data_IF_975052037168
#
_entry.id   IF_975052037168
#
_cell.length_a   1.000
_cell.length_b   1.000
_cell.length_c   1.000
_cell.angle_alpha   90.00
_cell.angle_beta   90.00
_cell.angle_gamma   90.00
#
_symmetry.space_group_name_H-M   'P 1'
#
loop_
_entity.id
_entity.type
_entity.pdbx_description
1 polymer ?
#
# COMPACT_ATOMS: atom_id res chain seq x y z
N UNK A 1 -10.03 12.83 -16.54
CA UNK A 1 -9.25 12.79 -15.39
C UNK A 1 -8.20 13.91 -14.37
N UNK A 2 -8.12 13.65 -13.17
CA UNK A 2 -7.56 15.14 -12.45
C UNK A 2 -5.99 14.70 -12.22
N UNK A 3 -5.01 15.45 -12.21
CA UNK A 3 -3.87 15.55 -12.04
C UNK A 3 -3.49 14.40 -10.92
N UNK A 4 -4.46 14.27 -9.67
CA UNK A 4 -4.14 13.41 -8.74
C UNK A 4 -4.51 11.07 -9.39
N UNK A 5 -5.37 11.79 -10.05
CA UNK A 5 -5.36 10.31 -11.26
C UNK A 5 -4.71 9.78 -11.61
N UNK A 6 -3.70 11.24 -12.58
CA UNK A 6 -2.39 10.68 -13.20
C UNK A 6 -1.16 10.37 -12.26
N UNK A 7 -1.12 11.03 -11.43
CA UNK A 7 -0.32 10.85 -9.97
C UNK A 7 -0.26 9.11 -9.69
N UNK A 8 -1.88 8.76 -9.26
CA UNK A 8 -1.88 7.78 -9.33
C UNK A 8 -1.83 6.33 -10.22
N UNK A 9 -1.51 6.67 -11.48
CA UNK A 9 -0.93 5.77 -12.41
C UNK A 9 0.76 5.77 -12.75
N UNK A 10 1.38 7.03 -12.24
CA UNK A 10 3.03 7.33 -12.37
C UNK A 10 3.48 6.21 -11.99
N UNK A 11 4.06 5.38 -12.30
CA UNK A 11 5.11 4.36 -11.74
C UNK A 11 6.43 4.81 -11.54
N UNK A 12 6.87 3.85 -10.53
CA UNK A 12 8.53 3.71 -10.50
C UNK A 12 9.14 2.40 -10.62
N UNK A 13 10.10 2.49 -10.37
CA UNK A 13 11.16 1.59 -10.73
C UNK A 13 12.34 1.37 -9.98
N UNK A 14 12.24 -0.05 -9.19
CA UNK A 14 13.14 -0.08 -8.00
C UNK A 14 14.21 -1.15 -8.88
N UNK A 15 15.42 -0.79 -8.68
CA UNK A 15 16.37 -1.90 -9.12
C UNK A 15 16.79 -2.86 -7.92
N UNK A 16 16.74 -3.86 -8.09
CA UNK A 16 17.23 -4.94 -7.23
C UNK A 16 18.74 -5.41 -7.89
N UNK A 17 19.98 -5.18 -6.87
CA UNK A 17 21.33 -5.76 -7.87
C UNK A 17 22.14 -6.16 -6.60
N UNK A 18 23.20 -6.52 -7.07
CA UNK A 18 24.05 -7.32 -6.49
C UNK A 18 25.07 -8.93 -6.63
N UNK A 19 25.60 -9.51 -6.31
CA UNK A 19 26.30 -10.52 -6.86
C UNK A 19 25.31 -11.62 -6.96
N UNK A 20 25.42 -12.15 -7.72
CA UNK A 20 25.05 -13.82 -7.97
C UNK A 20 25.02 -14.80 -6.61
N UNK A 21 23.89 -15.57 -6.61
CA UNK A 21 23.53 -15.65 -5.50
C UNK A 21 23.87 -14.79 -3.92
N UNK A 22 23.63 -13.95 -4.19
CA UNK A 22 23.22 -12.89 -2.72
C UNK A 22 22.11 -12.94 -2.58
N UNK A 23 20.84 -13.57 -2.94
CA UNK A 23 19.58 -14.10 -2.29
C UNK A 23 18.59 -12.69 -2.87
N UNK A 24 19.13 -12.06 -3.83
CA UNK A 24 18.06 -10.97 -4.71
C UNK A 24 16.66 -11.49 -5.11
N UNK A 25 16.62 -12.60 -5.77
CA UNK A 25 15.02 -13.47 -5.93
C UNK A 25 14.04 -13.56 -4.62
N UNK A 26 15.19 -14.03 -3.89
CA UNK A 26 14.55 -14.53 -2.24
C UNK A 26 14.24 -13.53 -1.36
N UNK A 27 14.93 -12.10 -1.78
CA UNK A 27 14.45 -10.95 -1.30
C UNK A 27 13.02 -10.21 -1.58
N UNK A 28 13.12 -10.42 -2.80
CA UNK A 28 12.16 -10.23 -3.89
C UNK A 28 10.80 -10.43 -3.23
N UNK A 29 10.96 -12.05 -3.51
CA UNK A 29 9.74 -12.30 -3.18
C UNK A 29 9.14 -12.40 -1.46
N UNK A 30 10.62 -12.31 -0.97
CA UNK A 30 9.89 -11.67 0.62
C UNK A 30 9.46 -10.19 0.98
N UNK A 31 9.82 -9.21 0.03
CA UNK A 31 9.18 -7.71 -0.30
C UNK A 31 7.21 -8.38 -0.76
N UNK A 32 7.83 -9.03 -1.82
CA UNK A 32 6.01 -9.22 -2.02
C UNK A 32 5.27 -10.54 -1.11
N UNK A 33 5.75 -10.67 -0.40
CA UNK A 33 5.07 -11.51 0.27
C UNK A 33 4.84 -13.21 0.05
N UNK A 34 5.40 -13.45 -0.76
CA UNK A 34 5.75 -14.56 -1.94
C UNK A 34 6.57 -15.54 -1.03
N UNK A 35 5.81 -16.92 -0.92
CA UNK A 35 6.68 -18.43 -1.39
C UNK A 35 7.64 -18.65 -2.44
N UNK A 36 8.66 -19.35 -2.39
CA UNK A 36 9.19 -19.75 -3.57
C UNK A 36 8.42 -20.22 -4.55
N UNK A 37 7.59 -21.24 -4.04
CA UNK A 37 6.83 -21.85 -5.40
C UNK A 37 5.54 -21.33 -5.51
N UNK A 38 5.29 -20.05 -5.50
CA UNK A 38 3.86 -19.17 -5.50
C UNK A 38 3.96 -19.04 -6.62
N UNK A 39 2.62 -18.97 -7.93
CA UNK A 39 2.60 -18.16 -8.70
C UNK A 39 3.23 -17.27 -8.96
N UNK A 40 3.73 -16.58 -9.48
CA UNK A 40 4.58 -15.44 -9.60
C UNK A 40 5.76 -15.17 -9.02
N UNK A 41 6.34 -15.73 -7.97
CA UNK A 41 6.92 -15.63 -7.55
C UNK A 41 8.65 -15.63 -8.32
N UNK A 42 9.52 -14.65 -7.91
CA UNK A 42 11.03 -14.64 -8.78
C UNK A 42 11.39 -16.45 -8.56
N UNK A 43 11.85 -16.81 -9.88
CA UNK A 43 12.93 -18.08 -9.14
C UNK A 43 14.01 -17.82 -8.68
N UNK A 44 13.97 -18.76 -7.77
CA UNK A 44 15.55 -18.81 -6.46
C UNK A 44 16.12 -20.10 -6.63
N UNK A 45 17.53 -20.00 -6.50
CA UNK A 45 18.58 -20.79 -7.13
C UNK A 45 20.04 -20.68 -6.81
N UNK A 46 20.99 -21.24 -6.53
CA UNK A 46 22.22 -21.59 -6.04
C UNK A 46 23.03 -20.98 -7.14
N UNK A 47 22.68 -21.07 -8.45
CA UNK A 47 23.39 -20.64 -9.22
C UNK A 47 22.57 -19.05 -10.30
N UNK A 48 23.24 -18.61 -11.05
CA UNK A 48 22.68 -17.15 -11.62
C UNK A 48 21.20 -17.99 -12.58
N UNK A 49 19.92 -17.49 -11.63
CA UNK A 49 18.55 -17.85 -12.96
C UNK A 49 18.42 -17.15 -13.66
N UNK A 50 18.44 -15.70 -12.91
CA UNK A 50 18.47 -14.53 -13.78
C UNK A 50 19.34 -14.23 -14.85
N UNK A 51 18.53 -14.09 -16.02
CA UNK A 51 20.14 -14.17 -17.39
C UNK A 51 19.36 -12.29 -17.56
N UNK A 52 18.15 -11.96 -17.51
CA UNK A 52 17.66 -10.81 -17.86
C UNK A 52 17.01 -10.27 -16.87
N UNK A 53 17.20 -8.60 -16.82
CA UNK A 53 15.97 -7.83 -15.80
C UNK A 53 14.32 -8.42 -15.71
N UNK A 54 14.51 -8.77 -14.61
CA UNK A 54 12.46 -8.87 -14.86
C UNK A 54 11.97 -8.32 -13.62
N UNK A 55 10.95 -7.93 -13.55
CA UNK A 55 9.57 -6.65 -13.80
C UNK A 55 8.79 -7.68 -12.71
N UNK A 56 8.57 -7.05 -11.17
CA UNK A 56 7.63 -7.82 -10.37
C UNK A 56 6.85 -6.57 -9.99
N UNK A 57 5.41 -6.88 -9.76
CA UNK A 57 4.73 -5.84 -9.70
C UNK A 57 4.41 -5.79 -8.38
N UNK A 58 4.79 -5.36 -6.92
CA UNK A 58 3.97 -5.16 -5.99
C UNK A 58 2.76 -4.82 -5.66
N UNK A 59 1.60 -5.58 -4.63
CA UNK A 59 0.53 -6.47 -4.68
C UNK A 59 -0.06 -4.95 -3.71
N UNK A 60 0.22 -4.81 -3.15
CA UNK A 60 -0.50 -3.49 -2.23
C UNK A 60 0.45 -2.34 -2.15
N UNK A 61 1.51 -2.26 -3.22
CA UNK A 61 1.77 -0.89 -3.77
C UNK A 61 1.63 -0.68 -5.41
N UNK A 62 0.51 -0.64 -6.00
CA UNK A 62 0.42 -0.41 -7.46
C UNK A 62 1.47 -0.15 -8.60
N UNK A 63 2.06 1.00 -7.71
CA UNK A 63 2.91 1.96 -8.48
C UNK A 63 4.49 1.42 -8.18
N UNK A 64 4.76 0.91 -7.66
CA UNK A 64 6.24 0.19 -7.47
C UNK A 64 5.95 -0.90 -8.33
N UNK A 65 7.08 -0.78 -9.07
CA UNK A 65 7.99 -1.77 -10.07
C UNK A 65 9.35 -1.98 -9.15
N UNK A 66 9.53 -3.74 -8.67
CA UNK A 66 10.41 -4.20 -8.64
C UNK A 66 11.34 -4.96 -10.00
N UNK A 67 12.28 -4.84 -9.93
CA UNK A 67 13.25 -5.18 -10.71
C UNK A 67 14.47 -6.21 -10.51
N UNK A 68 14.33 -7.60 -10.74
CA UNK A 68 15.27 -8.53 -10.53
C UNK A 68 16.10 -8.26 -11.32
N UNK A 69 17.59 -7.94 -11.34
CA UNK A 69 18.66 -7.80 -11.88
C UNK A 69 19.34 -9.25 -11.71
N UNK A 70 20.10 -9.22 -13.15
CA UNK A 70 21.22 -10.21 -13.30
C UNK A 70 22.38 -9.87 -12.54
N UNK A 71 22.68 -11.46 -11.63
CA UNK A 71 23.54 -10.85 -10.59
C UNK A 71 25.08 -10.48 -11.65
N UNK A 72 26.00 -9.57 -10.58
CA UNK A 72 27.46 -9.56 -11.09
C UNK A 72 27.78 -10.34 -11.54
N UNK A 73 28.39 -11.23 -12.62
CA UNK A 73 29.23 -12.25 -12.87
C UNK A 73 30.34 -12.15 -12.00
N UNK A 74 31.90 -13.12 -12.96
CA UNK A 74 33.04 -12.90 -12.08
C UNK A 74 33.87 -11.64 -12.75
N UNK A 75 34.75 -10.96 -12.21
CA UNK A 75 35.14 -9.82 -12.65
C UNK A 75 35.99 -9.38 -13.82
N UNK A 76 35.86 -9.96 -14.73
CA UNK A 76 36.03 -10.50 -16.61
C UNK A 76 34.82 -8.90 -16.76
N UNK A 77 33.70 -9.18 -16.48
CA UNK A 77 32.81 -7.79 -16.52
C UNK A 77 32.78 -6.92 -15.77
N UNK A 78 33.51 -5.66 -16.13
CA UNK A 78 33.71 -4.66 -14.98
C UNK A 78 32.17 -3.85 -14.68
N UNK A 79 32.16 -2.90 -13.89
CA UNK A 79 31.05 -2.42 -13.54
C UNK A 79 30.46 -1.58 -14.50
N UNK A 80 31.54 -1.16 -15.06
CA UNK A 80 30.89 -0.42 -16.37
C UNK A 80 30.10 -0.72 -16.81
N UNK A 81 30.72 -2.05 -17.51
CA UNK A 81 29.91 -2.83 -18.51
C UNK A 81 28.73 -3.13 -18.42
N UNK A 82 28.25 -3.16 -16.75
CA UNK A 82 27.37 -4.20 -16.02
C UNK A 82 26.43 -2.96 -15.90
N UNK A 83 26.46 -1.92 -15.69
CA UNK A 83 25.78 -0.26 -15.53
C UNK A 83 24.76 -0.28 -17.08
N UNK A 84 26.16 -0.26 -17.82
CA UNK A 84 25.19 0.13 -19.27
C UNK A 84 24.56 -0.89 -19.62
N UNK A 85 24.84 -2.39 -19.72
CA UNK A 85 24.01 -2.99 -20.00
C UNK A 85 22.83 -3.50 -19.63
N UNK A 86 22.52 -3.32 -18.10
CA UNK A 86 21.35 -3.20 -17.24
C UNK A 86 20.42 -1.69 -17.03
N UNK A 87 21.46 -0.55 -18.13
CA UNK A 87 21.02 0.64 -17.95
C UNK A 87 20.04 1.65 -17.04
N UNK A 88 21.35 1.85 -16.23
CA UNK A 88 20.84 1.65 -14.72
C UNK A 88 20.26 3.39 -14.67
N UNK A 89 20.12 4.14 -15.79
CA UNK A 89 19.24 5.31 -15.90
C UNK A 89 17.79 5.07 -16.28
N UNK A 90 17.26 3.84 -16.40
CA UNK A 90 15.93 3.21 -16.33
C UNK A 90 15.06 3.48 -14.51
N UNK A 91 15.88 3.09 -13.90
CA UNK A 91 15.31 2.83 -12.22
C UNK A 91 15.78 4.06 -11.53
N UNK A 92 14.59 4.40 -10.36
CA UNK A 92 14.39 5.50 -9.91
C UNK A 92 15.53 4.96 -8.35
N UNK A 93 15.89 3.62 -8.09
CA UNK A 93 16.03 3.56 -6.79
C UNK A 93 16.77 2.56 -7.18
N UNK A 94 17.75 1.85 -6.08
CA UNK A 94 18.36 0.78 -6.07
C UNK A 94 18.50 0.15 -4.66
N UNK A 95 18.21 -0.93 -4.27
CA UNK A 95 17.91 -2.02 -3.24
C UNK A 95 19.77 -2.73 -3.59
N UNK A 96 20.78 -2.66 -2.74
CA UNK A 96 22.42 -3.43 -3.27
C UNK A 96 22.51 -4.52 -2.49
N UNK A 97 22.13 -5.60 -2.78
CA UNK A 97 22.29 -6.90 -2.41
C UNK A 97 23.38 -7.53 -1.98
N UNK A 98 23.84 -7.34 -0.59
CA UNK A 98 24.87 -8.43 -0.44
C UNK A 98 24.67 -9.64 0.51
N UNK A 99 25.50 -10.79 0.69
CA UNK A 99 24.88 -11.95 1.69
C UNK A 99 26.19 -11.96 2.84
N UNK A 100 27.22 -11.93 2.62
CA UNK A 100 28.34 -11.97 3.40
C UNK A 100 29.29 -11.21 3.63
N UNK A 101 30.22 -10.33 2.89
CA UNK A 101 31.11 -9.37 3.07
C UNK A 101 30.90 -8.07 2.03
N UNK A 102 30.94 -7.30 2.23
CA UNK A 102 30.94 -6.35 1.26
C UNK A 102 32.63 -6.61 0.17
N UNK A 103 32.23 -6.82 -1.05
CA UNK A 103 33.31 -7.06 -2.02
C UNK A 103 33.67 -5.46 -3.15
N UNK A 104 34.26 -5.81 -3.44
CA UNK A 104 35.29 -4.45 -4.15
C UNK A 104 34.22 -4.24 -5.02
N UNK A 105 33.61 -5.61 -5.94
CA UNK A 105 32.39 -5.34 -6.80
C UNK A 105 30.82 -4.66 -6.25
N UNK A 106 30.74 -4.86 -4.80
CA UNK A 106 29.59 -4.09 -4.62
C UNK A 106 29.75 -2.38 -4.52
N UNK A 107 30.95 -2.36 -4.17
CA UNK A 107 31.55 -0.69 -3.95
C UNK A 107 31.53 -0.28 -4.85
N UNK A 108 32.63 -0.77 -6.49
CA UNK A 108 31.65 -0.18 -7.58
C UNK A 108 30.19 0.14 -8.17
N UNK A 109 29.87 -0.72 -7.82
CA UNK A 109 28.14 -0.41 -8.09
C UNK A 109 27.76 0.20 -7.09
N UNK A 110 27.92 0.55 -5.69
CA UNK A 110 27.44 1.80 -5.48
C UNK A 110 28.24 3.19 -6.01
N UNK A 111 29.32 3.39 -5.84
CA UNK A 111 29.95 4.21 -6.57
C UNK A 111 29.07 4.59 -8.16
N UNK A 112 28.50 3.69 -9.14
CA UNK A 112 27.80 4.04 -10.15
C UNK A 112 27.13 4.70 -9.74
N UNK A 113 26.21 4.46 -8.97
CA UNK A 113 24.90 4.64 -8.24
C UNK A 113 25.00 6.17 -8.06
N UNK A 114 25.70 6.93 -6.90
CA UNK A 114 26.23 7.72 -6.18
C UNK A 114 26.23 8.64 -7.65
N UNK A 115 27.05 8.38 -8.52
CA UNK A 115 27.84 9.47 -9.92
C UNK A 115 25.85 9.65 -10.42
N UNK A 116 24.96 9.08 -10.17
CA UNK A 116 24.18 9.30 -10.67
C UNK A 116 23.04 9.53 -10.07
N UNK A 117 23.57 9.89 -8.86
CA UNK A 117 22.55 10.69 -7.80
C UNK A 117 21.78 9.74 -7.23
N UNK A 118 21.30 9.12 -7.43
CA UNK A 118 20.10 7.82 -6.85
C UNK A 118 19.91 7.30 -5.65
N UNK A 119 18.75 7.54 -5.37
CA UNK A 119 18.50 6.58 -3.77
C UNK A 119 19.17 5.38 -3.73
N UNK A 120 19.71 4.71 -2.54
CA UNK A 120 19.59 3.17 -2.40
C UNK A 120 19.73 3.07 -1.18
N UNK A 121 19.31 1.55 -1.03
CA UNK A 121 19.88 0.75 0.33
C UNK A 121 20.65 -0.46 -0.23
N UNK A 122 21.72 -0.15 1.07
CA UNK A 122 22.47 -1.34 1.22
C UNK A 122 22.14 -2.69 2.29
N UNK A 123 21.67 -3.76 1.29
CA UNK A 123 20.99 -4.84 2.45
C UNK A 123 21.53 -6.20 2.40
N UNK A 124 21.85 -6.62 3.97
CA UNK A 124 22.48 -7.78 3.82
C UNK A 124 21.48 -8.52 3.87
N UNK A 125 21.37 -9.62 3.20
CA UNK A 125 20.76 -10.59 3.71
C UNK A 125 21.54 -12.29 4.03
N UNK A 126 20.50 -13.04 3.99
CA UNK A 126 21.00 -14.09 4.94
C UNK A 126 21.72 -14.07 6.26
N UNK A 127 21.27 -13.55 7.13
CA UNK A 127 21.48 -13.53 8.36
C UNK A 127 21.38 -14.63 9.09
N UNK A 128 20.01 -15.22 8.98
CA UNK A 128 19.64 -16.82 9.44
C UNK A 128 20.41 -17.94 9.42
N UNK A 129 21.70 -17.63 8.17
CA UNK A 129 22.79 -18.83 7.92
C UNK A 129 24.19 -17.97 8.68
N UNK A 130 24.15 -17.28 8.75
CA UNK A 130 25.31 -16.28 9.48
C UNK A 130 24.82 -16.65 10.99
N UNK A 131 23.96 -16.43 11.34
CA UNK A 131 23.55 -16.86 12.90
C UNK A 131 23.53 -18.30 12.80
N UNK A 132 23.49 -19.17 12.37
CA UNK A 132 23.40 -20.49 12.07
C UNK A 132 25.06 -20.64 12.70
N UNK A 133 25.76 -20.01 11.71
CA UNK A 133 27.14 -20.41 11.67
C UNK A 133 27.71 -19.99 13.33
N UNK A 134 27.17 -19.19 13.89
CA UNK A 134 28.03 -18.34 15.27
C UNK A 134 27.66 -19.08 15.80
N UNK A 135 26.38 -18.98 15.84
CA UNK A 135 25.58 -20.18 17.48
C UNK A 135 26.75 -21.46 18.07
N UNK A 136 27.17 -22.17 16.49
CA UNK A 136 28.49 -22.86 16.78
C UNK A 136 29.44 -22.83 17.81
N UNK A 137 29.63 -21.07 17.79
CA UNK A 137 31.02 -20.61 18.68
C UNK A 137 30.34 -20.93 20.44
N UNK A 138 31.41 -21.17 21.10
CA UNK A 138 30.86 -21.13 22.95
C UNK A 138 30.71 -19.90 23.56
N UNK A 139 30.83 -19.04 22.93
CA UNK A 139 30.68 -17.55 23.49
C UNK A 139 29.38 -16.60 22.20
N UNK A 140 28.85 -17.24 22.30
CA UNK A 140 27.45 -16.22 21.25
C UNK A 140 26.56 -15.69 21.89
N UNK A 141 26.88 -14.50 21.08
CA UNK A 141 25.70 -13.18 21.50
C UNK A 141 25.06 -12.64 19.61
N UNK A 142 24.17 -12.74 19.92
CA UNK A 142 23.08 -12.40 18.53
C UNK A 142 23.47 -10.83 18.43
N UNK A 143 22.93 -10.43 19.53
CA UNK A 143 23.17 -8.81 19.42
C UNK A 143 24.55 -8.17 19.08
N UNK A 144 25.21 -9.05 19.52
CA UNK A 144 26.97 -8.56 19.22
C UNK A 144 27.47 -9.22 17.65
N UNK A 145 27.14 -10.12 17.54
CA UNK A 145 27.12 -10.96 15.56
C UNK A 145 26.27 -9.40 15.05
N UNK A 146 25.39 -9.40 15.27
CA UNK A 146 24.09 -8.22 13.94
C UNK A 146 25.09 -6.91 14.02
N UNK A 147 25.92 -6.56 15.25
CA UNK A 147 25.95 -5.30 15.32
C UNK A 147 27.45 -5.25 14.67
N UNK A 148 28.48 -6.32 14.58
CA UNK A 148 29.41 -6.47 14.22
C UNK A 148 29.08 -6.32 12.61
N UNK A 149 28.61 -7.10 11.96
CA UNK A 149 28.04 -7.20 10.94
C UNK A 149 27.28 -5.90 10.35
N UNK A 150 26.93 -5.53 10.77
CA UNK A 150 26.73 -3.99 10.65
C UNK A 150 27.83 -2.73 10.44
N UNK A 151 28.73 -3.39 11.50
CA UNK A 151 29.94 -2.53 11.19
C UNK A 151 30.60 -2.60 10.19
N UNK A 152 30.64 -3.54 9.63
CA UNK A 152 31.33 -4.38 8.69
C UNK A 152 31.00 -3.80 7.43
N UNK A 153 29.56 -3.79 7.28
CA UNK A 153 29.00 -2.83 6.11
C UNK A 153 29.36 -1.25 6.06
N UNK A 154 28.99 -0.87 7.61
CA UNK A 154 29.64 0.30 7.55
C UNK A 154 30.90 1.19 7.29
N UNK A 155 32.03 0.33 7.71
CA UNK A 155 33.07 0.47 7.26
C UNK A 155 33.53 1.07 6.26
N UNK A 156 33.35 0.23 5.25
CA UNK A 156 33.40 1.19 3.33
C UNK A 156 32.45 2.31 2.89
N UNK A 157 31.46 2.56 3.61
CA UNK A 157 30.72 3.51 3.63
C UNK A 157 31.00 4.85 4.26
N UNK A 158 31.83 4.75 5.59
CA UNK A 158 32.55 5.72 6.29
C UNK A 158 34.09 5.98 5.52
N UNK A 159 34.52 5.05 4.99
CA UNK A 159 35.70 5.12 3.94
C UNK A 159 35.21 6.22 2.98
N UNK A 160 34.20 6.45 1.85
CA UNK A 160 33.65 6.85 1.26
C UNK A 160 32.95 8.72 1.42
N UNK A 161 32.56 8.47 3.04
CA UNK A 161 31.80 8.86 3.94
C UNK A 161 30.32 9.65 2.98
N UNK A 162 30.30 7.92 2.75
CA UNK A 162 28.51 7.48 2.41
C UNK A 162 27.57 7.02 3.65
N UNK A 163 26.73 7.75 3.57
CA UNK A 163 25.57 6.82 5.05
C UNK A 163 24.05 6.39 4.74
N UNK A 164 24.10 5.78 3.71
CA UNK A 164 22.43 4.80 3.20
C UNK A 164 22.43 4.61 4.26
N UNK A 165 21.37 3.58 3.55
CA UNK A 165 20.03 3.13 5.11
C UNK A 165 20.90 1.49 4.80
N UNK A 166 21.38 0.47 6.25
CA UNK A 166 21.68 -0.61 5.82
C UNK A 166 20.39 -1.49 6.42
N UNK A 167 20.49 -2.37 6.40
CA UNK A 167 19.40 -3.48 6.66
C UNK A 167 20.03 -5.03 6.55
N UNK A 168 20.02 -5.85 8.16
CA UNK A 168 20.07 -7.18 8.40
C UNK A 168 18.88 -7.95 7.86
N UNK A 169 19.03 -8.55 6.95
CA UNK A 169 17.81 -9.22 6.76
C UNK A 169 17.68 -10.61 6.60
N UNK A 170 16.83 -11.86 6.88
CA UNK A 170 16.30 -12.73 6.49
C UNK A 170 15.15 -12.76 5.42
N UNK A 171 15.05 -13.00 4.21
CA UNK A 171 14.10 -13.61 3.08
C UNK A 171 13.87 -14.90 3.80
N UNK A 172 14.11 -15.80 4.74
CA UNK A 172 13.40 -17.27 5.08
C UNK A 172 12.96 -17.01 6.55
N UNK A 173 13.47 -15.90 7.39
CA UNK A 173 13.18 -16.33 9.05
C UNK A 173 12.50 -14.27 8.59
N UNK A 174 11.28 -14.17 7.92
CA UNK A 174 10.94 -12.67 7.72
C UNK A 174 10.64 -11.84 9.04
N UNK A 175 10.05 -12.78 9.92
CA UNK A 175 9.44 -12.19 11.23
C UNK A 175 10.72 -11.59 12.13
N UNK A 176 11.56 -12.17 11.65
CA UNK A 176 12.94 -11.61 12.06
C UNK A 176 13.94 -10.50 12.09
N UNK A 177 14.89 -10.22 13.00
CA UNK A 177 15.96 -8.87 12.22
C UNK A 177 15.34 -7.71 11.76
N UNK A 178 15.33 -7.12 10.21
CA UNK A 178 15.57 -5.88 10.11
C UNK A 178 14.37 -5.88 8.96
N UNK A 179 13.64 -7.36 8.75
CA UNK A 179 12.84 -7.15 7.04
C UNK A 179 12.13 -6.45 7.62
N UNK A 180 10.84 -6.27 8.12
CA UNK A 180 10.00 -5.55 8.67
C UNK A 180 9.96 -4.15 8.88
N UNK A 181 11.24 -3.77 9.64
CA UNK A 181 11.83 -2.50 9.42
C UNK A 181 12.19 -1.81 7.97
N UNK A 182 12.71 -2.60 7.13
CA UNK A 182 13.10 -2.32 5.76
C UNK A 182 11.73 -1.98 4.80
N UNK A 183 10.68 -2.62 5.03
CA UNK A 183 9.62 -2.77 4.26
C UNK A 183 8.63 -1.25 4.68
N UNK A 184 8.75 -0.92 6.08
CA UNK A 184 8.11 0.17 6.89
C UNK A 184 9.03 1.75 6.24
N UNK A 185 10.20 1.54 6.03
CA UNK A 185 11.47 2.50 6.24
C UNK A 185 11.12 2.41 4.15
N UNK A 186 11.11 1.33 3.36
CA UNK A 186 10.78 1.76 2.07
C UNK A 186 9.10 2.80 1.48
N UNK A 187 8.20 1.61 2.38
CA UNK A 187 6.82 2.60 2.42
C UNK A 187 7.02 4.31 2.29
N UNK A 188 7.57 4.68 3.54
CA UNK A 188 7.68 5.75 3.84
C UNK A 188 8.05 6.70 2.65
N UNK A 189 9.27 6.54 2.13
CA UNK A 189 10.61 6.73 0.94
C UNK A 189 10.20 6.83 -0.21
N UNK A 190 9.25 5.84 -0.44
CA UNK A 190 9.30 5.06 -1.76
C UNK A 190 8.05 6.27 -2.02
N UNK A 191 6.68 6.45 -1.32
CA UNK A 191 6.11 7.75 -1.52
C UNK A 191 6.42 9.10 -1.67
N UNK A 192 7.67 9.23 -0.71
CA UNK A 192 8.19 10.70 -0.90
C UNK A 192 8.83 10.49 -2.39
N UNK A 193 9.77 9.78 -2.88
CA UNK A 193 10.52 10.11 -4.00
C UNK A 193 9.45 9.80 -5.06
N UNK A 194 8.48 9.14 -5.11
CA UNK A 194 7.62 9.14 -6.17
C UNK A 194 7.17 10.70 -6.30
N UNK A 195 6.72 11.45 -5.49
CA UNK A 195 6.08 12.87 -5.40
C UNK A 195 7.64 13.46 -6.05
N UNK A 196 8.43 13.45 -5.57
CA UNK A 196 9.44 14.43 -6.20
C UNK A 196 9.99 13.64 -7.54
N UNK A 197 9.68 12.93 -8.23
CA UNK A 197 10.15 12.37 -9.31
C UNK A 197 9.07 13.01 -10.56
N UNK A 198 7.61 12.33 -9.65
CA UNK A 198 6.22 13.23 -10.28
C UNK A 198 6.51 14.57 -11.00
N UNK A 199 6.73 15.48 -10.06
CA UNK A 199 6.81 16.38 -9.65
C UNK A 199 8.01 17.20 -10.72
N UNK A 200 9.51 16.40 -10.63
CA UNK A 200 10.51 16.84 -11.37
C UNK A 200 10.36 16.73 -13.36
N UNK A 201 9.59 15.62 -13.49
CA UNK A 201 8.68 14.98 -14.52
C UNK A 201 8.00 16.79 -15.36
N UNK A 202 7.28 16.76 -14.32
CA UNK A 202 5.97 18.17 -14.34
C UNK A 202 6.74 19.38 -14.97
N UNK A 203 7.69 19.49 -14.21
CA UNK A 203 8.71 20.58 -14.44
C UNK A 203 9.81 20.66 -15.83
N UNK A 204 10.05 19.57 -15.91
CA UNK A 204 11.03 19.39 -17.13
C UNK A 204 9.99 19.68 -18.46
N UNK A 205 8.95 18.80 -18.27
CA UNK A 205 7.60 18.69 -19.71
C UNK A 205 7.35 20.06 -19.89
N UNK A 206 6.85 21.14 -18.47
CA UNK A 206 6.08 21.97 -18.43
C UNK A 206 6.66 23.56 -18.85
N UNK A 207 8.24 23.26 -18.41
CA UNK A 207 9.21 24.59 -17.98
C UNK A 207 10.57 24.14 -18.71
N UNK A 208 10.93 22.78 -18.96
CA UNK A 208 12.46 22.53 -19.24
C UNK A 208 12.50 22.97 -20.64
N UNK A 209 11.65 23.52 -21.14
CA UNK A 209 11.99 24.34 -22.86
C UNK A 209 11.38 22.56 -24.01
N UNK A 210 11.51 22.77 -25.27
CA UNK A 210 10.90 21.94 -26.18
C UNK A 210 11.56 20.85 -26.14
N UNK A 211 13.18 20.93 -25.44
CA UNK A 211 14.39 19.46 -26.05
C UNK A 211 14.15 18.95 -24.97
N UNK A 212 13.93 19.33 -23.46
CA UNK A 212 13.69 18.48 -22.36
C UNK A 212 12.65 18.06 -21.77
N UNK A 213 11.45 18.70 -22.64
CA UNK A 213 10.15 18.06 -22.56
C UNK A 213 10.34 16.69 -23.48
N UNK A 214 10.65 17.01 -24.62
CA UNK A 214 10.91 15.79 -25.84
C UNK A 214 11.18 15.02 -24.70
N UNK A 215 12.57 14.62 -24.22
CA UNK A 215 12.99 13.96 -23.84
C UNK A 215 12.99 13.38 -22.55
N UNK A 216 12.59 14.16 -21.90
CA UNK A 216 11.45 13.46 -20.39
C UNK A 216 10.77 12.91 -20.99
N UNK A 217 9.44 13.14 -22.02
CA UNK A 217 8.22 12.35 -22.40
C UNK A 217 8.67 11.33 -23.11
N UNK A 218 9.58 11.21 -23.62
CA UNK A 218 10.33 10.08 -24.82
C UNK A 218 10.68 8.90 -23.04
N UNK A 219 11.04 9.29 -22.35
CA UNK A 219 11.77 8.56 -21.53
C UNK A 219 10.56 7.73 -20.70
N UNK A 220 9.79 8.60 -20.52
CA UNK A 220 8.36 8.27 -19.96
C UNK A 220 7.66 7.14 -20.36
N UNK A 221 7.71 7.38 -21.48
CA UNK A 221 6.80 6.40 -22.55
C UNK A 221 7.55 5.05 -23.07
N UNK A 222 8.84 4.60 -22.68
CA UNK A 222 9.65 3.89 -23.17
C UNK A 222 9.75 3.02 -22.24
N UNK A 223 9.79 4.07 -20.55
CA UNK A 223 9.62 2.96 -19.36
C UNK A 223 8.39 2.70 -18.90
N UNK A 224 7.33 2.70 -19.67
CA UNK A 224 5.69 3.34 -19.36
C UNK A 224 5.46 3.84 -18.01
N UNK A 225 5.93 4.35 -17.58
CA UNK A 225 5.95 4.95 -16.07
C UNK A 225 4.99 5.73 -16.20
N UNK A 226 4.36 6.41 -17.37
CA UNK A 226 2.82 6.91 -17.60
C UNK A 226 2.22 6.15 -19.46
N UNK A 227 1.64 6.71 -19.48
CA UNK A 227 0.25 6.15 -20.84
C UNK A 227 0.39 7.76 -21.76
N UNK A 228 0.52 7.40 -23.11
CA UNK A 228 0.75 8.04 -23.59
C UNK A 228 -0.99 9.61 -23.54
N UNK A 229 -2.01 8.80 -22.91
CA UNK A 229 -3.50 9.42 -22.70
C UNK A 229 -2.91 10.64 -21.49
N UNK A 230 -2.70 10.30 -20.28
CA UNK A 230 -2.05 10.73 -19.11
C UNK A 230 -1.07 11.69 -19.24
N UNK A 231 -0.34 11.80 -20.54
CA UNK A 231 0.77 12.67 -20.94
C UNK A 231 -0.38 13.94 -21.18
N UNK A 232 -1.05 13.66 -22.30
CA UNK A 232 -1.69 14.59 -23.09
C UNK A 232 -2.86 15.11 -22.26
N UNK A 233 -2.97 14.31 -21.23
CA UNK A 233 -3.66 15.01 -20.15
C UNK A 233 -3.93 16.02 -19.23
N UNK A 234 -2.49 15.57 -18.91
CA UNK A 234 -1.13 16.50 -18.24
C UNK A 234 -0.86 18.13 -19.03
N UNK A 235 -0.81 18.05 -20.25
CA UNK A 235 -0.57 19.17 -20.91
C UNK A 235 -1.72 19.89 -21.08
N UNK A 236 -3.21 19.63 -21.48
CA UNK A 236 -4.34 20.13 -21.49
C UNK A 236 -4.17 20.69 -20.03
N UNK A 237 -4.38 20.28 -18.94
CA UNK A 237 -4.09 20.76 -17.22
C UNK A 237 -3.27 21.71 -17.29
N UNK A 238 -2.51 21.62 -17.86
CA UNK A 238 -1.21 23.14 -17.55
C UNK A 238 -1.76 24.29 -18.02
N UNK A 239 -2.41 23.82 -19.44
CA UNK A 239 -2.63 24.83 -20.21
C UNK A 239 -3.90 26.13 -19.51
N UNK A 240 -4.97 25.35 -19.03
CA UNK A 240 -5.90 25.81 -18.16
C UNK A 240 -5.47 26.64 -16.99
N UNK A 241 -4.46 25.87 -16.38
CA UNK A 241 -4.30 26.14 -14.65
C UNK A 241 -2.94 26.65 -14.27
N UNK A 242 -2.16 26.76 -15.20
CA UNK A 242 -0.83 27.33 -15.42
C UNK A 242 0.62 26.99 -13.74
N UNK A 243 -0.20 25.57 -13.44
CA UNK A 243 0.48 25.55 -11.95
C UNK A 243 2.08 24.93 -12.09
N UNK A 244 2.77 25.28 -10.98
CA UNK A 244 4.40 24.96 -10.98
C UNK A 244 4.73 24.11 -10.09
N UNK A 245 6.03 23.11 -10.60
CA UNK A 245 6.23 21.63 -9.97
C UNK A 245 6.22 21.90 -8.81
N UNK A 246 7.53 22.87 -8.21
CA UNK A 246 7.53 23.10 -6.88
C UNK A 246 6.13 22.78 -5.87
N UNK A 247 5.23 23.88 -6.38
CA UNK A 247 3.70 23.83 -5.86
C UNK A 247 3.32 21.93 -5.54
N UNK A 248 3.49 21.24 -6.88
CA UNK A 248 2.68 20.09 -7.07
C UNK A 248 3.23 19.37 -6.06
N UNK A 249 4.89 19.22 -5.46
CA UNK A 249 5.81 18.38 -4.83
C UNK A 249 4.74 17.96 -3.78
N UNK A 250 5.22 19.48 -3.26
CA UNK A 250 4.52 19.87 -1.83
C UNK A 250 3.36 19.30 -1.67
N UNK A 251 2.22 19.47 -2.60
CA UNK A 251 0.82 19.13 -2.60
C UNK A 251 0.83 17.15 -2.30
N UNK A 252 1.19 16.92 -3.14
CA UNK A 252 1.48 15.55 -3.06
C UNK A 252 2.07 14.96 -2.58
N UNK A 253 3.14 15.73 -1.71
CA UNK A 253 4.25 14.83 -0.51
C UNK A 253 2.38 14.72 1.19
N UNK A 254 2.16 16.18 1.03
CA UNK A 254 0.90 16.43 1.75
C UNK A 254 -0.80 15.44 1.35
N UNK A 255 -0.77 14.99 0.57
CA UNK A 255 -1.61 14.13 0.02
C UNK A 255 -0.67 12.33 0.53
N UNK A 256 0.43 12.26 0.30
CA UNK A 256 0.69 11.04 0.75
C UNK A 256 0.46 10.85 2.24
N UNK A 257 0.11 11.69 2.95
CA UNK A 257 0.20 11.55 4.78
C UNK A 257 -0.96 11.73 4.89
N UNK A 258 -1.96 12.10 3.76
CA UNK A 258 -3.56 12.20 3.91
C UNK A 258 -4.10 11.15 4.31
N UNK A 259 -4.69 11.18 5.75
CA UNK A 259 -5.48 9.74 6.01
C UNK A 259 -6.40 10.30 5.69
N UNK A 260 -8.02 9.31 5.37
CA UNK A 260 -9.44 9.03 5.83
C UNK A 260 -9.52 8.40 6.99
N UNK A 261 -10.69 9.31 7.85
CA UNK A 261 -11.51 8.19 8.37
C UNK A 261 -12.46 7.44 8.58
N UNK A 262 -12.65 6.32 8.19
CA UNK A 262 -13.76 5.50 8.17
C UNK A 262 -14.70 4.81 9.68
N UNK A 263 -15.15 5.39 9.46
CA UNK A 263 -16.77 4.48 11.04
C UNK A 263 -16.92 3.62 10.40
N UNK A 264 -16.83 2.55 11.39
CA UNK A 264 -17.59 1.25 10.74
C UNK A 264 -18.50 1.48 11.71
N UNK A 265 -19.88 1.64 11.50
CA UNK A 265 -21.15 1.23 12.11
C UNK A 265 -22.42 0.80 12.89
N UNK A 266 -22.40 0.04 14.23
CA UNK A 266 -23.23 -1.33 14.25
C UNK A 266 -23.56 -1.71 15.06
N UNK A 267 -24.42 -2.13 15.62
CA UNK A 267 -25.28 -2.46 17.31
C UNK A 267 -24.27 -3.30 17.88
N UNK A 268 -24.52 -3.89 19.21
CA UNK A 268 -23.86 -4.80 19.78
C UNK A 268 -24.23 -6.05 19.18
N UNK A 269 -23.31 -6.73 18.88
CA UNK A 269 -23.19 -8.08 18.70
C UNK A 269 -23.56 -8.11 16.70
N UNK A 270 -23.39 -7.03 16.64
CA UNK A 270 -23.57 -6.81 15.17
C UNK A 270 -21.92 -7.42 14.13
N UNK A 271 -21.12 -7.58 15.10
CA UNK A 271 -20.25 -7.79 14.25
C UNK A 271 -19.14 -6.78 13.60
N UNK A 272 -18.92 -5.63 14.15
CA UNK A 272 -18.63 -4.58 13.50
C UNK A 272 -16.67 -5.14 14.02
N UNK A 273 -16.50 -5.26 14.95
CA UNK A 273 -15.29 -5.42 15.18
C UNK A 273 -14.84 -6.53 14.78
N UNK A 274 -15.17 -7.68 14.59
CA UNK A 274 -14.79 -8.62 13.56
C UNK A 274 -14.67 -8.57 12.11
N UNK A 275 -15.46 -8.08 11.60
CA UNK A 275 -15.09 -6.99 10.27
C UNK A 275 -14.26 -6.07 9.88
N UNK A 276 -13.91 -5.14 10.99
CA UNK A 276 -12.62 -4.35 11.07
C UNK A 276 -11.32 -4.75 10.97
N UNK A 277 -11.89 -6.52 11.50
CA UNK A 277 -10.12 -7.46 12.04
C UNK A 277 -10.12 -8.04 10.75
N UNK A 278 -10.94 -8.43 9.87
CA UNK A 278 -11.12 -9.07 8.31
C UNK A 278 -10.22 -8.00 7.39
N UNK A 279 -11.19 -6.46 7.41
CA UNK A 279 -10.22 -5.26 6.74
C UNK A 279 -8.96 -5.17 6.77
N UNK A 280 -8.11 -5.67 8.20
CA UNK A 280 -7.14 -5.57 8.59
C UNK A 280 -5.94 -6.58 8.56
N UNK A 281 -6.66 -7.67 8.03
CA UNK A 281 -5.96 -9.32 8.00
C UNK A 281 -5.57 -9.51 9.20
N UNK A 282 -6.29 -9.61 10.41
CA UNK A 282 -6.25 -10.26 11.33
C UNK A 282 -6.70 -11.23 11.49
N UNK A 283 -6.47 -12.73 10.99
CA UNK A 283 -6.74 -13.78 11.44
C UNK A 283 -6.97 -13.98 13.04
N UNK A 284 -8.06 -14.85 13.32
CA UNK A 284 -7.93 -14.46 14.88
C UNK A 284 -7.67 -15.62 15.91
N UNK A 285 -6.08 -15.75 15.75
CA UNK A 285 -5.59 -17.00 16.75
C UNK A 285 -5.77 -16.10 18.36
N UNK A 286 -6.31 -16.90 19.26
CA UNK A 286 -6.45 -17.03 20.31
C UNK A 286 -5.64 -16.43 21.06
N UNK A 287 -5.49 -15.45 22.03
CA UNK A 287 -5.16 -14.82 22.69
C UNK A 287 -4.22 -13.53 22.42
N UNK A 288 -4.72 -12.27 22.69
CA UNK A 288 -3.88 -11.14 22.67
C UNK A 288 -4.03 -9.82 21.93
N UNK A 289 -5.13 -10.15 21.06
CA UNK A 289 -5.27 -9.08 20.09
C UNK A 289 -5.99 -8.12 20.90
N UNK A 290 -5.62 -6.83 21.24
CA UNK A 290 -6.13 -5.41 21.70
C UNK A 290 -7.37 -4.88 20.93
N UNK A 291 -8.50 -5.06 21.80
CA UNK A 291 -10.20 -4.74 21.69
C UNK A 291 -9.84 -3.55 20.46
N UNK A 292 -9.88 -3.41 19.45
CA UNK A 292 -9.93 -2.16 18.36
C UNK A 292 -11.62 -1.65 19.59
N UNK A 293 -11.14 -0.26 20.00
CA UNK A 293 -12.08 0.33 20.62
C UNK A 293 -11.96 1.91 19.78
N UNK A 294 -13.22 2.43 20.25
CA UNK A 294 -13.19 3.69 19.86
C UNK A 294 -12.68 4.68 20.35
N UNK A 295 -11.56 4.12 20.99
CA UNK A 295 -10.19 5.43 21.25
C UNK A 295 -9.17 5.00 20.36
N UNK A 296 -9.08 4.44 19.71
CA UNK A 296 -7.40 3.67 18.88
C UNK A 296 -8.05 2.91 16.92
N UNK A 297 -7.95 3.47 16.29
CA UNK A 297 -8.31 3.23 15.21
C UNK A 297 -7.46 2.26 14.37
N UNK A 298 -7.57 1.60 13.79
CA UNK A 298 -6.93 -0.02 13.50
C UNK A 298 -6.30 0.32 11.53
N UNK A 299 -5.15 0.11 11.32
CA UNK A 299 -4.51 0.61 10.15
C UNK A 299 -4.07 -0.92 9.43
N UNK A 300 -4.90 -0.96 7.97
CA UNK A 300 -4.77 -2.24 7.14
C UNK A 300 -3.34 -1.92 5.89
N UNK A 301 -2.60 -2.99 5.96
CA UNK A 301 -2.10 -2.96 4.84
C UNK A 301 -2.01 -3.12 3.28
N UNK A 302 -3.73 -3.46 3.47
CA UNK A 302 -4.17 -2.97 2.05
C UNK A 302 -5.03 -1.80 2.10
N UNK A 303 -5.08 -0.87 3.26
CA UNK A 303 -5.40 0.50 3.09
C UNK A 303 -4.56 1.61 3.77
N UNK A 304 -3.65 1.39 3.03
CA UNK A 304 -2.45 2.38 4.08
C UNK A 304 -2.49 4.09 4.57
N UNK A 305 -4.01 4.48 3.85
CA UNK A 305 -4.10 5.52 3.96
C UNK A 305 -5.33 5.87 5.10
N UNK A 306 -5.62 4.56 5.02
CA UNK A 306 -7.19 4.82 6.08
C UNK A 306 -6.90 4.40 7.50
N UNK A 307 -7.79 4.90 8.19
CA UNK A 307 -7.68 4.73 9.53
C UNK A 307 -9.67 4.36 10.00
N UNK A 308 -9.65 3.10 9.96
CA UNK A 308 -10.74 2.32 10.61
C UNK A 308 -11.22 2.49 11.88
N UNK A 309 -12.33 3.22 12.13
CA UNK A 309 -12.65 3.27 13.85
C UNK A 309 -13.97 2.46 14.22
N UNK A 310 -13.75 1.42 14.96
CA UNK A 310 -14.87 0.44 15.17
C UNK A 310 -16.15 1.30 16.16
N UNK A 311 -16.96 1.33 15.58
CA UNK A 311 -18.20 2.27 16.69
C UNK A 311 -19.26 1.40 16.50
N UNK A 312 -19.46 0.36 17.31
CA UNK A 312 -20.48 -0.67 18.21
C UNK A 312 -21.23 -0.02 19.07
N UNK A 313 -22.34 -0.83 19.27
CA UNK A 313 -22.93 -0.61 20.53
C UNK A 313 -23.76 1.36 19.99
N UNK A 314 -24.14 1.36 18.72
CA UNK A 314 -24.56 2.63 18.55
C UNK A 314 -26.17 2.98 18.98
N UNK A 315 -26.87 1.86 19.31
CA UNK A 315 -28.01 1.86 19.85
C UNK A 315 -28.17 2.85 21.01
N UNK A 316 -27.02 2.50 21.43
CA UNK A 316 -27.15 3.07 23.21
C UNK A 316 -27.29 4.68 22.75
N UNK A 317 -26.75 5.29 21.99
CA UNK A 317 -26.66 6.76 21.50
C UNK A 317 -28.02 7.14 20.40
N UNK A 318 -28.09 6.07 19.69
CA UNK A 318 -29.52 6.79 18.85
C UNK A 318 -30.56 6.14 19.92
N UNK A 319 -30.95 6.10 20.45
CA UNK A 319 -32.34 5.66 21.26
C UNK A 319 -32.11 7.13 21.74
N UNK A 320 -30.78 7.75 22.42
CA UNK A 320 -30.93 8.81 23.37
C UNK A 320 -31.43 9.89 22.61
N UNK A 321 -30.42 10.22 21.25
CA UNK A 321 -30.16 11.14 20.67
C UNK A 321 -29.47 10.90 19.04
N UNK A 322 -30.19 11.07 18.05
CA UNK A 322 -30.00 10.88 16.71
C UNK A 322 -29.13 12.28 16.28
N UNK A 323 -29.05 13.66 16.92
CA UNK A 323 -28.77 14.75 16.68
C UNK A 323 -27.05 14.40 17.57
N UNK A 324 -26.63 13.71 18.19
CA UNK A 324 -25.76 13.66 19.09
C UNK A 324 -24.50 12.40 18.03
N UNK A 325 -25.88 11.44 17.33
CA UNK A 325 -25.23 10.73 16.39
C UNK A 325 -24.39 11.25 15.40
N UNK A 326 -25.50 12.20 14.93
CA UNK A 326 -24.75 12.66 13.40
C UNK A 326 -24.04 13.88 13.83
N UNK A 327 -23.48 13.97 14.94
CA UNK A 327 -22.06 15.45 15.26
C UNK A 327 -21.29 14.03 15.04
N UNK A 328 -21.50 13.15 15.88
CA UNK A 328 -20.33 11.71 15.90
C UNK A 328 -20.27 11.61 14.49
N UNK A 329 -20.62 11.49 13.64
CA UNK A 329 -20.44 10.89 12.23
C UNK A 329 -19.89 12.05 11.37
N UNK A 330 -19.91 13.69 11.33
CA UNK A 330 -19.26 14.43 11.10
C UNK A 330 -18.23 14.55 11.34
N UNK A 331 -17.19 13.71 12.71
CA UNK A 331 -15.97 13.66 12.44
C UNK A 331 -15.08 12.40 11.36
N UNK A 332 -16.19 12.08 10.87
CA UNK A 332 -15.28 10.89 9.59
C UNK A 332 -15.85 11.12 8.59
N UNK A 333 -14.39 10.65 7.94
CA UNK A 333 -15.16 11.21 6.14
C UNK A 333 -15.75 10.37 5.44
N UNK A 334 -15.90 9.22 5.69
CA UNK A 334 -16.80 7.38 5.77
C UNK A 334 -17.18 7.05 6.52
N UNK A 335 -18.39 6.59 6.10
CA UNK A 335 -19.51 5.62 7.10
C UNK A 335 -19.49 3.72 6.05
N UNK A 336 -19.28 2.91 7.28
CA UNK A 336 -19.26 1.76 6.98
C UNK A 336 -20.44 1.21 7.85
N UNK A 337 -21.82 1.04 7.31
CA UNK A 337 -23.18 0.86 8.19
C UNK A 337 -23.45 -0.43 8.53
N UNK A 338 -23.31 -1.28 9.43
CA UNK A 338 -23.91 -2.77 9.11
C UNK A 338 -25.29 -2.89 9.68
N UNK A 339 -25.46 -3.15 8.86
CA UNK A 339 -27.22 -3.88 8.77
C UNK A 339 -27.18 -5.02 9.73
N UNK A 340 -28.03 -5.39 10.89
CA UNK A 340 -28.20 -5.89 11.89
C UNK A 340 -29.31 -6.26 12.35
N UNK A 341 -30.14 -5.75 12.67
CA UNK A 341 -31.92 -5.86 13.06
C UNK A 341 -32.45 -5.04 11.82
N UNK A 342 -33.12 -5.30 10.81
CA UNK A 342 -34.31 -5.02 9.80
C UNK A 342 -35.36 -4.29 10.22
N UNK A 343 -36.06 -4.71 11.69
CA UNK A 343 -37.37 -4.81 11.44
C UNK A 343 -37.14 -3.67 12.71
N UNK A 344 -36.13 -2.31 13.64
CA UNK A 344 -35.37 -1.25 13.88
C UNK A 344 -35.97 -0.52 12.84
N UNK A 345 -35.07 -0.84 11.88
CA UNK A 345 -34.71 -0.08 10.54
C UNK A 345 -33.80 1.40 11.09
N UNK A 346 -32.80 0.80 11.92
CA UNK A 346 -31.58 2.17 12.57
C UNK A 346 -30.77 1.93 11.24
N UNK A 347 -30.10 1.60 10.39
CA UNK A 347 -29.35 1.44 9.21
C UNK A 347 -29.92 2.13 8.13
N UNK A 348 -31.32 2.37 8.20
CA UNK A 348 -31.74 3.75 7.31
C UNK A 348 -31.81 4.60 8.19
N UNK A 349 -31.87 4.90 9.44
CA UNK A 349 -31.68 6.37 10.02
C UNK A 349 -30.81 6.73 10.15
N UNK A 350 -29.40 6.22 9.84
CA UNK A 350 -27.96 6.40 9.87
C UNK A 350 -27.51 6.84 8.14
N UNK A 351 -28.39 6.24 7.75
CA UNK A 351 -27.33 6.04 5.92
C UNK A 351 -28.47 7.47 5.68
N UNK A 352 -30.05 7.87 5.87
CA UNK A 352 -30.58 9.15 6.14
C UNK A 352 -29.59 10.99 6.60
N UNK A 353 -28.71 10.23 7.70
CA UNK A 353 -28.25 11.03 8.15
C UNK A 353 -26.72 11.54 7.54
N UNK A 354 -26.22 10.36 7.48
CA UNK A 354 -25.21 10.16 6.37
C UNK A 354 -25.73 11.26 5.25
N UNK A 355 -26.03 10.95 4.75
CA UNK A 355 -26.66 11.60 3.43
C UNK A 355 -26.84 12.98 3.39
N UNK A 356 -27.59 13.35 4.07
CA UNK A 356 -27.76 14.77 5.19
C UNK A 356 -26.63 15.49 5.52
N UNK A 357 -25.36 14.78 5.87
CA UNK A 357 -23.98 15.10 5.80
C UNK A 357 -23.33 15.46 4.49
N UNK A 358 -24.15 14.98 3.48
CA UNK A 358 -23.43 14.79 1.84
C UNK A 358 -21.56 13.50 2.14
N UNK A 359 -21.98 12.96 3.25
CA UNK A 359 -21.10 12.09 2.97
C UNK A 359 -20.86 11.15 2.59
N UNK A 360 -19.85 10.02 2.20
CA UNK A 360 -20.13 8.61 1.26
C UNK A 360 -20.20 7.50 2.53
N UNK A 361 -21.46 6.61 1.80
CA UNK A 361 -21.29 5.60 3.22
C UNK A 361 -21.71 4.00 2.09
N UNK A 362 -21.11 2.79 2.66
CA UNK A 362 -21.52 1.32 2.22
C UNK A 362 -22.30 0.81 3.88
N UNK A 363 -23.60 -0.46 2.84
CA UNK A 363 -24.26 -0.55 3.42
C UNK A 363 -23.72 -2.48 3.45
N UNK A 364 -23.88 -3.09 4.73
CA UNK A 364 -22.91 -3.99 4.76
C UNK A 364 -23.43 -5.12 6.10
N UNK A 365 -24.46 -6.08 5.69
CA UNK A 365 -24.62 -7.22 5.96
C UNK A 365 -23.61 -8.22 6.49
N UNK A 366 -23.31 -8.73 7.90
CA UNK A 366 -22.16 -9.38 8.22
C UNK A 366 -23.06 -10.55 8.55
N UNK A 367 -22.08 -11.53 8.77
CA UNK A 367 -23.09 -13.03 9.87
C UNK A 367 -23.91 -13.93 8.55
N UNK A 368 -23.82 -13.05 7.14
CA UNK A 368 -24.93 -13.85 6.44
C UNK A 368 -24.92 -15.82 6.66
N UNK A 369 -23.96 -16.32 6.87
CA UNK A 369 -23.57 -17.42 6.90
C UNK A 369 -24.71 -18.05 7.75
N UNK A 370 -25.05 -17.40 9.34
CA UNK A 370 -25.51 -17.50 10.59
C UNK A 370 -27.18 -17.30 9.90
N UNK A 371 -27.38 -16.44 8.95
CA UNK A 371 -28.66 -16.27 8.42
C UNK A 371 -29.33 -17.52 7.62
N UNK A 372 -28.27 -17.74 6.68
CA UNK A 372 -28.73 -19.19 5.91
C UNK A 372 -28.31 -20.64 6.67
N UNK A 373 -27.64 -21.12 7.91
CA UNK A 373 -28.13 -21.81 8.24
C UNK A 373 -29.00 -21.87 9.11
N UNK A 374 -30.16 -20.82 9.50
CA UNK A 374 -31.27 -20.93 10.31
C UNK A 374 -32.44 -20.88 9.35
N UNK A 375 -32.13 -20.85 7.87
CA UNK A 375 -33.23 -20.81 6.44
C UNK A 375 -32.70 -22.11 6.09
N UNK A 376 -32.34 -23.14 6.60
CA UNK A 376 -31.82 -24.01 5.66
C UNK A 376 -32.56 -25.23 5.95
N UNK A 377 -33.19 -25.17 7.13
CA UNK A 377 -34.63 -25.87 7.43
C UNK A 377 -35.80 -25.96 6.92
N UNK A 378 -35.72 -24.80 5.63
CA UNK A 378 -37.10 -24.08 4.75
C UNK A 378 -36.96 -25.09 3.10
N UNK A 379 -35.40 -25.55 3.27
CA UNK A 379 -35.57 -25.93 1.83
C UNK A 379 -35.30 -25.06 0.28
N UNK A 380 -34.67 -23.95 0.97
CA UNK A 380 -34.53 -22.78 0.04
C UNK A 380 -33.47 -22.87 -0.52
N UNK A 381 -33.59 -22.16 -2.25
CA UNK A 381 -31.96 -22.49 -2.33
C UNK A 381 -31.23 -21.10 -1.76
N UNK A 382 -29.56 -21.16 -1.76
CA UNK A 382 -29.22 -20.19 -1.23
C UNK A 382 -29.20 -18.96 -1.62
N UNK A 383 -29.27 -18.74 -3.08
CA UNK A 383 -29.29 -17.85 -4.00
C UNK A 383 -30.59 -16.83 -3.65
N UNK A 384 -31.87 -17.85 -3.84
CA UNK A 384 -32.92 -17.54 -3.34
C UNK A 384 -33.36 -16.63 -2.32
N UNK A 385 -32.50 -17.00 -1.42
CA UNK A 385 -32.43 -16.41 -0.03
C UNK A 385 -31.39 -15.07 -0.26
N UNK A 386 -31.01 -15.07 -0.91
CA UNK A 386 -29.59 -13.63 -0.95
C UNK A 386 -30.02 -12.62 -1.84
N UNK A 387 -31.08 -13.21 -3.01
CA UNK A 387 -31.88 -12.42 -3.67
C UNK A 387 -33.20 -12.21 -3.18
N UNK A 388 -33.67 -12.54 -2.25
CA UNK A 388 -35.18 -12.30 -1.39
C UNK A 388 -34.32 -10.99 -0.27
N UNK A 389 -33.18 -11.22 0.14
CA UNK A 389 -32.71 -10.40 1.20
C UNK A 389 -32.56 -8.72 0.20
N UNK A 390 -31.86 -8.87 -0.81
CA UNK A 390 -31.73 -8.20 -1.46
C UNK A 390 -32.81 -7.14 -2.12
N UNK A 391 -34.02 -7.21 -2.55
CA UNK A 391 -35.15 -7.43 -3.34
C UNK A 391 -35.66 -6.49 -1.67
N UNK A 392 -35.76 -7.39 -0.87
CA UNK A 392 -36.44 -6.26 0.37
C UNK A 392 -35.55 -4.87 0.92
N UNK A 393 -34.13 -5.32 0.87
CA UNK A 393 -33.38 -4.08 0.59
C UNK A 393 -33.61 -2.82 0.31
N UNK A 394 -33.52 -2.75 -1.29
CA UNK A 394 -34.15 -2.29 -2.39
C UNK A 394 -35.11 -1.64 -1.96
N UNK A 395 -36.55 -2.35 -1.59
CA UNK A 395 -37.97 -1.76 -1.33
C UNK A 395 -37.57 -0.73 0.18
N UNK A 396 -36.95 -0.88 0.88
CA UNK A 396 -36.79 -0.15 2.35
C UNK A 396 -36.07 1.17 2.04
N UNK A 397 -35.13 0.65 1.14
CA UNK A 397 -33.99 2.36 0.69
C UNK A 397 -35.34 3.19 -0.45
N UNK A 398 -36.16 2.35 -1.23
CA UNK A 398 -36.73 3.34 -1.53
C UNK A 398 -37.94 4.03 -1.28
N UNK A 399 -38.81 3.59 -0.19
CA UNK A 399 -39.88 3.29 0.54
C UNK A 399 -38.92 5.17 1.82
N UNK A 400 -37.47 4.63 2.11
CA UNK A 400 -36.96 5.75 2.83
C UNK A 400 -36.18 7.23 2.18
N UNK A 401 -36.81 6.97 1.17
CA UNK A 401 -36.19 7.85 -0.44
C UNK A 401 -34.69 8.20 0.03
N UNK A 402 -33.81 6.85 0.40
CA UNK A 402 -32.54 7.06 0.04
C UNK A 402 -31.97 7.08 -1.82
N UNK A 403 -30.61 7.08 -1.64
CA UNK A 403 -30.06 6.89 -3.08
C UNK A 403 -30.17 5.84 -2.95
N UNK A 404 -30.10 4.89 -4.24
CA UNK A 404 -30.34 3.67 -4.59
C UNK A 404 -28.65 3.20 -4.14
N UNK A 405 -28.30 2.42 -2.93
CA UNK A 405 -27.54 1.72 -2.71
C UNK A 405 -27.10 0.02 -2.62
N UNK A 406 -25.88 -0.32 -3.04
CA UNK A 406 -26.20 -1.88 -3.13
C UNK A 406 -26.29 -2.27 -1.69
N UNK A 407 -26.82 -3.03 -1.26
CA UNK A 407 -26.22 -3.72 0.09
C UNK A 407 -24.88 -5.20 -0.25
N UNK A 408 -24.05 -5.22 0.75
CA UNK A 408 -22.65 -6.44 0.40
C UNK A 408 -23.42 -7.15 1.60
N UNK A 409 -23.73 -8.86 1.04
CA UNK A 409 -24.01 -9.59 2.33
C UNK A 409 -22.50 -10.35 1.81
N UNK A 410 -22.04 -10.23 3.40
CA UNK A 410 -21.14 -10.74 3.74
C UNK A 410 -20.64 -12.06 4.66
N UNK A 411 -19.79 -12.91 4.90
CA UNK A 411 -19.16 -13.71 5.79
C UNK A 411 -17.68 -13.00 6.44
N UNK A 412 -17.39 -12.52 7.88
CA UNK A 412 -16.71 -11.89 8.00
C UNK A 412 -15.05 -13.17 8.50
N UNK A 413 -15.55 -14.31 8.35
CA UNK A 413 -14.34 -15.23 9.07
C UNK A 413 -13.88 -15.72 7.18
N UNK A 414 -14.74 -15.66 6.04
CA UNK A 414 -14.94 -16.13 4.84
C UNK A 414 -14.40 -15.37 3.62
N UNK A 415 -12.96 -14.39 3.52
CA UNK A 415 -13.27 -13.07 2.35
C UNK A 415 -13.44 -13.69 1.22
N UNK A 416 -13.46 -15.05 0.86
CA UNK A 416 -13.72 -15.43 -0.56
C UNK A 416 -15.10 -15.72 -1.02
N UNK A 417 -16.04 -15.79 0.39
CA UNK A 417 -17.49 -16.15 0.02
C UNK A 417 -18.34 -14.59 0.03
N UNK A 418 -19.37 -14.73 -0.70
CA UNK A 418 -20.11 -14.07 -0.90
C UNK A 418 -20.01 -12.99 -1.27
N UNK A 419 -20.37 -11.41 -0.69
CA UNK A 419 -19.95 -10.31 -1.45
C UNK A 419 -18.80 -9.52 -1.08
N UNK A 420 -17.67 -10.27 -0.41
CA UNK A 420 -16.47 -9.89 0.36
C UNK A 420 -15.71 -9.27 -0.40
N UNK A 421 -15.25 -9.84 -1.43
CA UNK A 421 -14.21 -9.27 -2.82
C UNK A 421 -14.97 -8.20 -3.24
N UNK A 422 -16.45 -8.34 -3.81
CA UNK A 422 -17.50 -7.05 -4.29
C UNK A 422 -17.04 -5.98 -3.23
N UNK A 423 -17.15 -5.70 -2.07
CA UNK A 423 -17.22 -4.87 -0.98
C UNK A 423 -16.13 -4.63 -1.17
N UNK A 424 -14.65 -4.73 -0.99
CA UNK A 424 -13.20 -4.21 -1.18
C UNK A 424 -13.01 -3.88 -2.61
N UNK A 425 -13.63 -4.07 -3.61
CA UNK A 425 -13.42 -3.29 -4.45
C UNK A 425 -14.38 -1.79 -4.58
N UNK A 426 -15.35 -2.29 -3.96
CA UNK A 426 -16.03 -0.98 -3.39
C UNK A 426 -15.92 0.25 -2.92
N UNK A 427 -15.40 -0.46 -1.56
CA UNK A 427 -14.56 0.52 -0.68
C UNK A 427 -13.36 1.07 -1.43
N UNK A 428 -12.34 0.20 -2.16
CA UNK A 428 -11.46 0.90 -2.87
C UNK A 428 -11.71 2.13 -3.62
N UNK A 429 -12.67 1.88 -4.35
CA UNK A 429 -13.20 2.71 -5.23
C UNK A 429 -13.44 4.39 -5.01
N UNK A 430 -14.50 4.02 -3.82
CA UNK A 430 -15.38 5.39 -2.84
C UNK A 430 -14.15 5.97 -1.90
N UNK A 431 -13.41 5.13 -1.51
CA UNK A 431 -12.46 5.59 -0.58
C UNK A 431 -11.55 6.89 -1.82
N UNK A 432 -11.14 6.46 -2.60
CA UNK A 432 -10.18 6.63 -3.69
C UNK A 432 -10.96 7.97 -4.21
N UNK A 433 -11.93 8.24 -4.29
CA UNK A 433 -13.19 9.73 -4.84
C UNK A 433 -13.01 10.48 -3.30
N UNK A 434 -13.69 9.84 -2.00
CA UNK A 434 -13.48 10.79 -0.99
C UNK A 434 -12.12 11.18 -0.58
N UNK A 435 -11.18 10.61 -0.63
CA UNK A 435 -9.70 11.05 -0.39
C UNK A 435 -9.62 12.32 -1.02
N UNK A 436 -9.71 12.36 -3.00
CA UNK A 436 -9.89 13.12 -3.29
C UNK A 436 -10.58 14.55 -3.23
N UNK A 437 -11.04 14.62 -3.18
CA UNK A 437 -12.42 15.65 -2.70
C UNK A 437 -12.01 16.38 -1.10
N UNK A 438 -11.77 15.70 -0.24
CA UNK A 438 -11.74 15.65 1.07
C UNK A 438 -10.10 16.45 0.93
N UNK A 439 -9.22 16.43 0.20
CA UNK A 439 -8.21 17.03 0.32
C UNK A 439 -8.26 17.89 -0.47
N UNK A 440 -8.86 18.36 -2.01
CA UNK A 440 -9.01 19.45 -2.17
C UNK A 440 -9.84 20.26 -1.69
N UNK A 441 -11.00 20.11 -0.98
CA UNK A 441 -11.53 20.47 0.50
C UNK A 441 -10.64 22.02 1.24
N UNK A 442 -9.87 20.36 1.79
CA UNK A 442 -8.68 20.90 2.69
C UNK A 442 -7.63 22.47 2.36
N UNK A 443 -7.20 21.64 0.64
CA UNK A 443 -6.50 23.16 0.38
C UNK A 443 -7.37 24.16 0.14
N UNK A 444 -8.24 24.04 -0.09
CA UNK A 444 -9.15 25.29 -0.70
C UNK A 444 -9.54 26.36 0.74
N UNK A 445 -9.60 25.34 1.72
CA UNK A 445 -9.59 26.25 3.14
C UNK A 445 -8.23 26.55 3.59
N UNK A 446 -7.16 26.35 3.43
CA UNK A 446 -5.65 26.52 4.15
C UNK A 446 -5.26 27.80 3.20
N UNK A 447 -5.61 27.70 2.08
CA UNK A 447 -5.16 29.05 0.92
C UNK A 447 -6.19 29.97 1.02
N UNK A 448 -7.83 30.13 1.36
CA UNK A 448 -8.58 31.36 2.34
C UNK A 448 -7.98 31.63 3.52
N UNK A 449 -7.61 31.24 4.37
CA UNK A 449 -7.19 31.46 6.07
C UNK A 449 -5.75 32.19 5.43
N UNK A 450 -4.86 32.15 4.42
CA UNK A 450 -3.47 33.02 4.05
C UNK A 450 -3.52 34.20 3.22
N UNK A 451 -5.16 34.58 2.67
CA UNK A 451 -5.37 35.96 2.02
C UNK A 451 -6.20 36.95 3.31
#
# INVERSE_FOLDING_TARGET
>A
MSLLEVFDRFKIDIAVTGESGAGKSSLINAFLGLNPDDAGAAPTGAVETTKQATMYQHPNLPQVRLWDLPGMGTPSFGSKSYVKTMNFDLYDMFMVVISERVRENNMLLVDEIEQQKKPYYLIRTKIDNDMRSQKKKKQFSEIHELDQMRQDCKKYLKEKKLDPHVFLVSAIDTQNYELQKLTDTFKDEVSQLRAELFSSFLDKMLHGGWIKARYATNHIQQTRKLQAEDITTLHNMYERTGFGAAKVSVVLQALSHFQLDVAVLGETGSGVSTFVNALIGLENEECGAASVSISNPAMSLGYPDVRFWDISGIEGVMDYSMYEMKQVMNWYDFCIIIVSDWQKARHLKLAKAVEELRKHYLLVQTKVDCHLQTQSELCCDETDILDGLRAQFTQEIQMAKLSEKQIFLINNLDRCAFDFVGLEGALSSDLKTVRTSAFAYYIANTVKEHK
#
